data_IF_914802645650
#
_entry.id   IF_914802645650
#
_cell.length_a   1.000
_cell.length_b   1.000
_cell.length_c   1.000
_cell.angle_alpha   90.00
_cell.angle_beta   90.00
_cell.angle_gamma   90.00
#
_symmetry.space_group_name_H-M   'P 1'
#
loop_
_entity.id
_entity.type
_entity.pdbx_description
1 polymer ?
#
# COMPACT_ATOMS: atom_id res chain seq x y z
N UNK A 1 -19.31 29.37 2.07
CA UNK A 1 -19.81 28.36 1.78
C UNK A 1 -20.11 27.32 3.47
N UNK A 2 -21.34 27.40 3.61
CA UNK A 2 -21.62 26.55 4.36
C UNK A 2 -21.65 25.41 3.93
N UNK A 3 -20.70 24.36 5.37
CA UNK A 3 -20.22 22.97 5.33
C UNK A 3 -21.17 21.89 6.15
N UNK A 4 -22.10 21.06 5.23
CA UNK A 4 -23.04 20.31 6.24
C UNK A 4 -22.65 19.20 5.87
N UNK A 5 -21.92 18.32 7.08
CA UNK A 5 -21.58 16.89 6.76
C UNK A 5 -22.75 16.08 7.32
N UNK A 6 -23.75 16.53 7.98
CA UNK A 6 -24.95 16.05 8.25
C UNK A 6 -25.68 16.67 9.34
N UNK A 7 -26.86 17.41 8.73
CA UNK A 7 -27.56 18.60 8.96
C UNK A 7 -28.58 17.92 9.53
N UNK A 8 -28.46 17.65 10.67
CA UNK A 8 -30.13 17.25 11.29
C UNK A 8 -29.76 17.85 12.87
N UNK A 9 -31.11 17.40 13.84
CA UNK A 9 -30.91 17.66 15.43
C UNK A 9 -30.04 16.47 16.06
N UNK A 10 -29.16 16.72 16.92
CA UNK A 10 -28.58 16.08 18.00
C UNK A 10 -29.17 16.31 19.57
N UNK A 11 -29.17 15.90 20.49
CA UNK A 11 -29.21 15.98 21.13
C UNK A 11 -27.84 14.81 22.45
N UNK A 12 -26.57 15.46 22.82
CA UNK A 12 -25.30 14.90 23.16
C UNK A 12 -25.89 15.05 25.05
N UNK A 13 -27.11 15.60 25.76
CA UNK A 13 -27.46 15.16 27.09
C UNK A 13 -28.07 13.96 27.21
N UNK A 14 -28.63 13.43 26.25
CA UNK A 14 -28.68 11.70 26.63
C UNK A 14 -28.06 10.37 26.49
N UNK A 15 -26.60 11.17 26.27
CA UNK A 15 -25.90 9.73 25.99
C UNK A 15 -24.45 10.74 26.67
N UNK A 16 -24.26 10.05 27.98
CA UNK A 16 -22.86 10.59 28.39
C UNK A 16 -21.08 10.08 27.52
N UNK A 17 -21.62 9.29 26.48
CA UNK A 17 -20.45 8.75 25.81
C UNK A 17 -20.46 9.27 24.51
N UNK A 18 -21.51 10.03 24.00
CA UNK A 18 -21.69 11.30 22.91
C UNK A 18 -20.61 12.34 23.11
N UNK A 19 -19.72 12.98 21.88
CA UNK A 19 -19.13 13.79 22.05
C UNK A 19 -18.85 14.33 21.00
N UNK A 20 -18.46 15.64 20.58
CA UNK A 20 -18.22 16.46 19.44
C UNK A 20 -16.54 17.13 19.85
N UNK A 21 -16.00 16.59 18.89
CA UNK A 21 -14.32 16.95 19.00
C UNK A 21 -14.07 17.63 18.42
N UNK A 22 -13.20 18.80 18.48
CA UNK A 22 -12.57 19.44 17.34
C UNK A 22 -11.34 20.36 17.27
N UNK A 23 -10.62 20.07 16.16
CA UNK A 23 -9.00 20.37 15.93
C UNK A 23 -8.59 21.16 14.93
N UNK A 24 -7.53 22.09 14.75
CA UNK A 24 -7.24 22.65 14.15
C UNK A 24 -5.13 21.78 14.19
N UNK A 25 -5.22 21.32 12.90
CA UNK A 25 -3.97 21.10 12.52
C UNK A 25 -3.14 21.60 11.19
N UNK A 26 -2.31 21.46 12.25
CA UNK A 26 -0.60 22.30 11.28
C UNK A 26 0.10 21.87 11.50
N UNK A 27 0.12 20.52 11.66
CA UNK A 27 0.84 19.43 12.47
C UNK A 27 1.62 18.62 11.08
N UNK A 28 2.79 18.65 10.72
CA UNK A 28 3.54 18.38 8.84
C UNK A 28 2.95 16.58 8.84
N UNK A 29 2.88 15.81 9.85
CA UNK A 29 3.00 14.52 9.69
C UNK A 29 1.69 14.48 9.21
N UNK A 30 0.55 15.24 10.13
CA UNK A 30 -1.16 14.90 10.01
C UNK A 30 -1.61 15.60 8.49
N UNK A 31 -0.95 16.89 8.12
CA UNK A 31 -1.24 17.26 6.82
C UNK A 31 -0.70 16.59 5.70
N UNK A 32 0.32 16.00 5.83
CA UNK A 32 0.89 14.71 5.10
C UNK A 32 -0.26 13.64 4.41
N UNK A 33 -0.60 13.26 5.80
CA UNK A 33 -1.63 11.93 5.64
C UNK A 33 -3.16 12.89 5.06
N UNK A 34 -3.46 13.69 5.42
CA UNK A 34 -4.66 14.63 4.51
C UNK A 34 -4.07 15.22 3.19
N UNK A 35 -3.42 15.21 3.04
CA UNK A 35 -3.06 15.61 1.49
C UNK A 35 -2.52 14.20 0.59
N UNK A 36 -2.32 13.34 1.41
CA UNK A 36 -2.55 11.77 0.78
C UNK A 36 -4.13 11.68 0.44
N UNK A 37 -5.01 11.62 1.40
CA UNK A 37 -6.29 11.83 1.58
C UNK A 37 -6.92 12.62 0.19
N UNK A 38 -6.52 13.87 0.49
CA UNK A 38 -7.32 14.49 -1.09
C UNK A 38 -6.70 13.88 -2.18
N UNK A 39 -5.40 13.78 -2.40
CA UNK A 39 -5.02 13.04 -3.66
C UNK A 39 -5.55 11.67 -4.25
N UNK A 40 -6.32 11.23 -3.55
CA UNK A 40 -6.99 9.70 -3.96
C UNK A 40 -8.16 10.11 -4.51
N UNK A 41 -9.12 11.57 -4.21
CA UNK A 41 -9.87 12.45 -5.21
C UNK A 41 -9.38 13.15 -7.02
N UNK A 42 -8.28 13.96 -5.77
CA UNK A 42 -7.84 14.92 -6.75
C UNK A 42 -5.97 15.29 -7.03
N UNK A 43 -6.00 13.77 -7.61
CA UNK A 43 -4.48 13.40 -7.74
C UNK A 43 -3.50 14.61 -8.68
N UNK A 44 -3.90 15.31 -9.75
CA UNK A 44 -3.44 16.53 -10.02
C UNK A 44 -2.92 17.69 -9.40
N UNK A 45 -2.93 17.32 -7.93
CA UNK A 45 -2.56 18.41 -6.82
C UNK A 45 -1.17 17.85 -6.64
N UNK A 46 -0.49 17.25 -7.52
CA UNK A 46 1.28 16.16 -7.18
C UNK A 46 1.58 17.32 -6.44
N UNK A 47 2.01 18.87 -6.74
CA UNK A 47 3.21 19.07 -6.06
C UNK A 47 2.68 20.42 -4.65
N UNK A 48 0.91 19.88 -4.35
CA UNK A 48 1.40 20.68 -3.37
C UNK A 48 0.90 19.88 -1.74
N UNK A 49 1.15 20.21 -0.82
CA UNK A 49 0.96 20.14 0.88
C UNK A 49 -0.07 20.70 1.14
N UNK A 50 -0.94 20.03 1.95
CA UNK A 50 -1.75 21.13 2.81
C UNK A 50 -1.52 21.96 3.52
N UNK A 51 -1.69 23.45 3.66
CA UNK A 51 -0.84 23.62 4.72
C UNK A 51 -1.79 23.75 6.19
N UNK A 52 -2.71 23.26 6.53
CA UNK A 52 -3.72 23.55 7.48
C UNK A 52 -5.25 23.15 7.26
N UNK A 53 -5.39 22.16 7.96
CA UNK A 53 -6.94 21.82 8.23
C UNK A 53 -7.62 22.14 9.61
N UNK A 54 -8.57 21.49 9.46
CA UNK A 54 -9.48 21.70 10.67
C UNK A 54 -10.31 20.75 10.63
N UNK A 55 -10.54 19.69 11.65
CA UNK A 55 -11.07 18.60 11.88
C UNK A 55 -12.42 18.86 12.68
N UNK A 56 -13.43 17.92 12.94
CA UNK A 56 -14.25 18.26 13.50
C UNK A 56 -15.02 16.46 13.46
N UNK A 57 -15.19 16.12 14.27
CA UNK A 57 -15.41 14.69 14.68
C UNK A 57 -16.66 14.58 15.51
N UNK A 58 -18.00 14.06 15.00
CA UNK A 58 -19.25 13.99 15.86
C UNK A 58 -19.43 12.48 16.40
N UNK A 59 -18.74 11.84 17.40
CA UNK A 59 -18.76 10.81 18.16
C UNK A 59 -20.21 10.16 18.84
N UNK A 60 -20.42 9.21 18.36
CA UNK A 60 -21.76 8.82 18.89
C UNK A 60 -22.81 9.57 19.17
N UNK A 61 -22.98 10.61 18.36
CA UNK A 61 -24.22 11.61 18.16
C UNK A 61 -25.66 10.91 18.39
N UNK A 62 -26.25 11.09 19.25
CA UNK A 62 -27.40 10.61 19.10
C UNK A 62 -28.84 11.67 18.41
N UNK A 63 -30.00 10.92 17.91
CA UNK A 63 -30.75 12.10 17.20
C UNK A 63 -31.65 12.92 18.38
N UNK A 64 -32.15 14.08 17.77
CA UNK A 64 -32.30 14.78 18.88
C UNK A 64 -33.99 14.87 19.65
N UNK A 65 -33.71 14.49 20.82
CA UNK A 65 -35.55 14.29 21.78
C UNK A 65 -35.44 12.68 21.03
N UNK A 66 -35.00 11.82 21.10
CA UNK A 66 -35.37 10.53 20.98
C UNK A 66 -34.45 10.13 22.09
N UNK A 67 -35.43 8.87 22.71
CA UNK A 67 -34.94 8.26 23.47
C UNK A 67 -33.85 6.93 23.06
N UNK A 68 -33.94 6.82 21.94
CA UNK A 68 -33.51 5.42 21.31
C UNK A 68 -32.00 5.43 21.37
N UNK A 69 -31.84 4.06 21.40
CA UNK A 69 -29.69 3.55 21.12
C UNK A 69 -29.26 3.78 20.21
N UNK A 70 -29.48 4.76 19.03
CA UNK A 70 -28.63 4.37 17.51
C UNK A 70 -28.12 5.73 17.73
N UNK A 71 -26.62 5.56 17.40
CA UNK A 71 -25.85 6.74 17.01
C UNK A 71 -24.99 6.71 16.22
N UNK A 72 -25.00 8.15 15.51
CA UNK A 72 -24.06 8.43 14.36
C UNK A 72 -22.89 8.74 14.92
N UNK A 73 -21.62 8.57 14.08
CA UNK A 73 -20.07 8.79 13.98
C UNK A 73 -20.12 8.91 13.19
N UNK A 74 -19.19 9.65 12.53
CA UNK A 74 -18.85 10.82 11.52
C UNK A 74 -17.90 11.91 11.68
N UNK A 75 -17.35 12.01 10.84
CA UNK A 75 -16.13 13.46 10.72
C UNK A 75 -16.26 14.46 9.14
N UNK A 76 -16.01 15.40 9.78
CA UNK A 76 -15.63 16.56 8.37
C UNK A 76 -14.01 17.09 8.50
N UNK A 77 -13.53 16.97 7.53
CA UNK A 77 -11.90 17.92 7.39
C UNK A 77 -12.61 19.10 6.46
N UNK A 78 -11.74 20.15 6.86
CA UNK A 78 -11.90 21.49 5.92
C UNK A 78 -10.64 21.53 5.90
N UNK A 79 -9.74 21.58 4.45
CA UNK A 79 -8.04 21.70 4.73
C UNK A 79 -7.98 22.54 3.29
N UNK A 80 -6.84 23.49 3.33
CA UNK A 80 -6.35 24.53 1.85
C UNK A 80 -4.49 24.10 1.89
N UNK A 81 -4.59 24.33 0.92
CA UNK A 81 -3.15 24.41 0.35
C UNK A 81 -2.46 25.84 0.01
N UNK A 82 -3.58 27.22 0.48
CA UNK A 82 -3.42 28.35 0.10
C UNK A 82 -3.87 28.69 -1.13
N UNK A 83 -3.99 27.81 -2.12
CA UNK A 83 -4.71 28.12 -3.52
C UNK A 83 -5.87 27.21 -3.43
N UNK A 84 -5.90 25.72 -3.16
CA UNK A 84 -6.98 24.82 -3.44
C UNK A 84 -7.40 24.41 -1.86
N UNK A 85 -8.97 24.61 -1.92
CA UNK A 85 -9.53 24.09 -0.67
C UNK A 85 -10.61 22.55 -0.60
N UNK A 86 -10.41 21.82 0.08
CA UNK A 86 -10.79 21.02 -0.06
C UNK A 86 -11.88 20.88 1.16
N UNK A 87 -12.70 19.83 1.67
CA UNK A 87 -13.92 19.24 2.08
C UNK A 87 -13.77 17.95 2.09
N UNK A 88 -13.48 16.75 2.70
CA UNK A 88 -13.65 15.38 3.15
C UNK A 88 -14.60 15.19 4.14
N UNK A 89 -15.72 14.54 3.87
CA UNK A 89 -16.73 13.48 4.74
C UNK A 89 -16.14 12.29 4.95
N UNK A 90 -15.98 11.96 6.34
CA UNK A 90 -15.89 10.32 6.65
C UNK A 90 -17.32 9.97 7.18
N UNK A 91 -18.07 8.56 6.75
CA UNK A 91 -18.71 8.03 7.68
C UNK A 91 -18.01 6.93 8.03
N UNK A 92 -18.41 6.56 9.62
CA UNK A 92 -18.13 5.27 10.02
C UNK A 92 -19.42 4.35 10.70
N UNK A 93 -20.04 5.31 10.84
CA UNK A 93 -21.39 4.64 11.35
C UNK A 93 -22.85 5.82 11.24
N UNK A 94 -23.87 4.87 10.68
CA UNK A 94 -25.13 6.14 10.41
C UNK A 94 -26.19 5.22 10.71
N UNK A 95 -26.64 4.92 12.04
CA UNK A 95 -27.84 3.98 12.58
C UNK A 95 -29.48 5.55 12.61
N UNK A 96 -28.95 6.36 12.77
CA UNK A 96 -30.51 7.20 12.48
C UNK A 96 -30.65 7.96 11.46
N UNK A 97 -31.76 8.45 10.81
CA UNK A 97 -31.59 9.33 9.53
C UNK A 97 -33.12 10.46 9.94
N UNK A 98 -33.64 10.45 11.09
CA UNK A 98 -34.81 11.43 11.49
C UNK A 98 -34.20 11.66 12.97
N UNK A 99 -34.79 13.25 12.55
CA UNK A 99 -34.55 13.70 14.37
C UNK A 99 -36.16 13.23 14.74
N UNK A 100 -36.48 13.83 16.10
CA UNK A 100 -37.80 13.40 16.28
C UNK A 100 -38.92 14.51 16.14
N UNK A 101 -38.34 14.82 15.09
CA UNK A 101 -39.55 15.88 14.43
C UNK A 101 -39.53 15.27 12.84
N UNK A 102 -39.11 14.67 12.73
CA UNK A 102 -39.61 13.64 11.26
C UNK A 102 -38.78 14.07 10.23
N UNK A 103 -37.89 15.52 10.15
CA UNK A 103 -36.73 15.33 9.13
C UNK A 103 -35.47 15.05 8.76
N UNK A 104 -35.46 14.76 7.54
CA UNK A 104 -34.51 13.76 7.16
C UNK A 104 -32.88 15.12 6.89
N UNK A 105 -32.06 14.45 7.01
CA UNK A 105 -30.84 15.09 7.23
C UNK A 105 -30.33 15.59 5.69
N UNK A 106 -29.77 16.64 5.80
CA UNK A 106 -29.14 17.29 4.45
C UNK A 106 -27.73 16.63 4.58
N UNK A 107 -26.94 16.31 3.36
CA UNK A 107 -25.79 16.50 3.17
C UNK A 107 -24.70 17.51 2.44
N UNK A 108 -24.15 17.89 2.44
CA UNK A 108 -23.48 18.67 1.30
C UNK A 108 -22.52 20.16 1.57
N UNK A 109 -23.59 21.09 0.33
CA UNK A 109 -22.56 22.31 0.48
C UNK A 109 -23.80 23.15 0.59
N UNK A 110 -23.86 24.58 0.80
CA UNK A 110 -24.50 25.79 0.08
C UNK A 110 -23.88 27.27 0.94
N UNK A 111 -23.87 27.75 -0.62
CA UNK A 111 -22.99 29.24 -0.55
C UNK A 111 -24.24 30.19 -0.29
N UNK A 112 -24.81 30.27 -0.28
CA UNK A 112 -26.15 31.02 -0.23
C UNK A 112 -26.25 31.42 -1.19
N UNK A 113 -25.84 31.56 -2.17
CA UNK A 113 -25.55 32.27 -3.89
C UNK A 113 -27.24 31.85 -4.54
N UNK A 114 -27.67 30.95 -3.94
CA UNK A 114 -28.66 29.83 -5.09
C UNK A 114 -27.93 29.72 -6.55
N UNK A 115 -26.30 29.48 -6.85
CA UNK A 115 -25.84 28.93 -7.52
C UNK A 115 -24.96 27.72 -7.00
N UNK A 116 -23.83 28.11 -5.89
CA UNK A 116 -23.04 27.39 -5.39
C UNK A 116 -24.00 26.77 -4.32
N UNK A 117 -24.36 25.32 -4.76
CA UNK A 117 -24.77 24.53 -3.92
C UNK A 117 -24.65 22.73 -4.11
N UNK A 118 -24.43 22.16 -3.69
CA UNK A 118 -24.11 20.70 -3.85
C UNK A 118 -25.00 19.77 -2.56
N UNK A 119 -25.99 18.61 -3.12
CA UNK A 119 -26.16 18.02 -1.96
C UNK A 119 -25.59 16.47 -2.28
N UNK A 120 -25.91 15.48 -1.59
CA UNK A 120 -25.00 14.53 -1.82
C UNK A 120 -26.34 13.38 -1.84
N UNK A 121 -26.07 12.43 -3.01
CA UNK A 121 -27.16 11.53 -3.18
C UNK A 121 -27.91 10.64 -2.11
N UNK A 122 -29.37 10.83 -1.71
CA UNK A 122 -30.42 9.83 -0.66
C UNK A 122 -30.39 10.90 0.20
N UNK A 123 -29.63 12.12 0.40
CA UNK A 123 -29.88 13.32 1.50
C UNK A 123 -31.47 13.55 1.09
N UNK A 124 -32.12 14.24 2.11
CA UNK A 124 -33.38 14.13 2.74
C UNK A 124 -34.05 13.39 2.24
N UNK A 125 -33.59 11.94 2.90
CA UNK A 125 -34.15 10.51 2.45
C UNK A 125 -33.73 9.65 3.83
N UNK A 126 -34.98 8.54 4.12
CA UNK A 126 -34.14 7.48 5.18
C UNK A 126 -32.97 7.23 4.67
N UNK A 127 -32.70 6.34 3.24
CA UNK A 127 -31.41 5.77 3.05
C UNK A 127 -29.96 6.79 3.06
N UNK A 128 -30.26 7.72 3.62
CA UNK A 128 -29.11 8.78 4.22
C UNK A 128 -28.11 7.85 4.98
N UNK A 129 -28.63 6.84 5.74
CA UNK A 129 -27.59 5.93 6.73
C UNK A 129 -26.96 5.28 5.48
N UNK A 130 -26.97 4.73 4.54
CA UNK A 130 -26.13 4.09 3.44
C UNK A 130 -25.06 4.88 3.12
N UNK A 131 -25.06 6.12 3.09
CA UNK A 131 -24.08 6.71 2.42
C UNK A 131 -22.70 5.86 3.16
N UNK A 132 -22.55 5.21 4.98
CA UNK A 132 -21.47 4.84 4.91
C UNK A 132 -21.13 3.67 4.26
N UNK A 133 -21.64 2.86 3.15
CA UNK A 133 -21.37 2.35 2.38
C UNK A 133 -20.95 3.00 0.73
N UNK A 134 -21.27 4.46 0.25
CA UNK A 134 -21.03 4.91 -0.66
C UNK A 134 -20.20 5.85 -0.87
N UNK A 135 -19.56 6.51 -1.62
CA UNK A 135 -18.00 7.16 -1.88
C UNK A 135 -18.12 7.82 -2.97
N UNK A 136 -17.31 9.06 -3.34
CA UNK A 136 -16.63 9.60 -5.24
C UNK A 136 -15.60 9.16 -5.28
N UNK A 137 -14.85 8.73 -3.86
CA UNK A 137 -13.34 8.58 -4.54
C UNK A 137 -12.66 6.73 -4.28
N UNK A 138 -14.17 5.94 -3.92
CA UNK A 138 -13.80 4.42 -3.90
C UNK A 138 -13.24 3.98 -2.52
N UNK A 139 -13.49 5.22 -1.39
CA UNK A 139 -13.32 4.77 0.08
C UNK A 139 -14.68 4.72 0.73
N UNK A 140 -14.64 3.31 1.02
CA UNK A 140 -16.05 3.07 1.35
C UNK A 140 -16.62 4.62 2.91
N UNK A 141 -17.29 4.85 2.53
CA UNK A 141 -17.88 6.08 3.42
C UNK A 141 -17.32 7.87 3.27
N UNK A 142 -16.41 7.36 2.85
CA UNK A 142 -15.25 8.92 2.28
C UNK A 142 -16.02 9.66 1.22
N UNK A 143 -15.78 10.91 1.24
CA UNK A 143 -16.30 11.65 0.20
C UNK A 143 -15.33 12.98 0.10
N UNK A 144 -14.59 13.65 -0.84
CA UNK A 144 -13.95 14.38 -0.92
C UNK A 144 -14.41 15.44 -1.95
N UNK A 145 -14.79 16.83 -2.02
CA UNK A 145 -15.15 17.41 -2.90
C UNK A 145 -14.02 18.86 -3.02
N UNK A 146 -13.75 19.28 -3.69
CA UNK A 146 -12.76 21.09 -4.41
C UNK A 146 -13.90 21.98 -4.04
N UNK A 147 -13.59 22.91 -3.01
CA UNK A 147 -14.32 23.74 -2.42
C UNK A 147 -13.75 25.00 -2.39
N UNK A 148 -12.99 25.52 -3.68
CA UNK A 148 -11.93 26.90 -3.87
C UNK A 148 -13.56 27.17 -5.28
N UNK A 149 -13.46 28.77 -4.85
CA UNK A 149 -14.84 29.12 -5.90
C UNK A 149 -16.05 28.31 -5.59
N UNK A 150 -16.19 27.21 -7.18
CA UNK A 150 -17.76 26.61 -7.04
C UNK A 150 -17.04 25.68 -5.97
N UNK A 151 -18.29 24.93 -5.97
CA UNK A 151 -17.73 23.60 -5.57
C UNK A 151 -17.83 22.56 -6.50
N UNK A 152 -16.49 21.47 -6.55
CA UNK A 152 -16.27 20.74 -7.76
C UNK A 152 -16.56 19.30 -6.97
N UNK A 153 -17.53 18.22 -7.43
CA UNK A 153 -17.43 16.86 -7.02
C UNK A 153 -15.99 16.48 -8.22
N UNK A 154 -15.33 15.30 -7.77
CA UNK A 154 -14.60 14.83 -8.20
C UNK A 154 -14.97 14.32 -9.54
N UNK A 155 -14.38 14.00 -10.44
CA UNK A 155 -14.43 13.86 -12.13
C UNK A 155 -14.21 13.00 -12.27
N UNK A 156 -14.62 11.91 -12.96
CA UNK A 156 -13.37 10.25 -13.42
C UNK A 156 -12.44 10.90 -14.43
N UNK A 157 -12.92 12.12 -15.47
CA UNK A 157 -11.96 12.27 -16.44
C UNK A 157 -10.72 13.52 -15.99
N UNK A 158 -9.69 13.22 -16.43
CA UNK A 158 -8.47 14.31 -15.42
C UNK A 158 -7.50 14.28 -16.67
N UNK A 159 -6.85 15.47 -16.73
CA UNK A 159 -6.12 15.88 -18.23
C UNK A 159 -5.08 15.13 -18.31
N UNK A 160 -4.55 14.24 -17.54
CA UNK A 160 -3.54 13.53 -17.36
C UNK A 160 -4.05 11.87 -17.69
N UNK A 161 -4.73 11.67 -18.47
CA UNK A 161 -5.58 10.43 -18.63
C UNK A 161 -5.37 9.50 -17.31
N UNK A 162 -5.15 8.29 -17.44
CA UNK A 162 -5.16 6.92 -17.00
C UNK A 162 -4.32 7.14 -15.30
N UNK A 163 -4.53 6.97 -14.51
CA UNK A 163 -3.71 7.42 -13.09
C UNK A 163 -3.75 6.00 -12.19
N UNK A 164 -2.43 5.57 -11.22
CA UNK A 164 -2.80 4.95 -10.10
C UNK A 164 -2.53 5.00 -9.04
N UNK A 165 -3.33 4.36 -7.91
CA UNK A 165 -2.80 5.10 -6.62
C UNK A 165 -2.67 3.74 -5.50
N UNK A 166 -1.86 3.33 -5.01
CA UNK A 166 -0.60 4.48 -4.87
C UNK A 166 0.29 4.21 -5.79
N UNK A 167 1.00 5.90 -6.37
CA UNK A 167 1.88 5.65 -7.39
C UNK A 167 3.32 4.78 -7.51
N UNK A 168 3.30 4.21 -6.67
CA UNK A 168 4.27 3.00 -5.95
C UNK A 168 4.10 2.41 -5.05
N UNK A 169 4.77 1.12 -4.82
CA UNK A 169 4.87 0.25 -3.84
C UNK A 169 5.17 -1.34 -3.71
N UNK A 170 5.32 -2.12 -3.26
CA UNK A 170 6.19 -3.15 -2.89
C UNK A 170 6.08 -4.21 -4.04
N UNK A 171 7.02 -5.11 -4.43
CA UNK A 171 7.21 -5.75 -5.23
C UNK A 171 6.26 -7.57 -5.00
N UNK A 172 6.20 -7.75 -3.83
CA UNK A 172 5.54 -8.88 -2.95
C UNK A 172 4.10 -8.81 -2.98
N UNK A 173 3.54 -7.27 -3.87
CA UNK A 173 1.93 -7.68 -3.62
C UNK A 173 0.99 -7.48 -2.57
N UNK A 174 -0.34 -7.72 -3.22
CA UNK A 174 -0.94 -8.32 -1.91
C UNK A 174 -2.08 -6.74 -1.28
N UNK A 175 -1.84 -5.87 -1.19
CA UNK A 175 -2.41 -4.14 -1.77
C UNK A 175 -2.92 -4.26 -2.58
N UNK A 176 -3.98 -3.26 -2.05
CA UNK A 176 -5.05 -2.77 -3.09
C UNK A 176 -4.12 -1.86 -4.08
N UNK A 177 -4.79 -1.73 -4.52
CA UNK A 177 -4.27 -0.51 -5.85
C UNK A 177 -5.29 0.21 -6.71
N UNK A 178 -5.71 1.12 -6.87
CA UNK A 178 -6.91 2.01 -7.74
C UNK A 178 -6.25 2.49 -8.76
N UNK A 179 -7.19 2.05 -10.09
CA UNK A 179 -6.55 3.06 -11.08
C UNK A 179 -8.04 4.04 -11.12
N UNK A 180 -7.76 5.44 -11.83
CA UNK A 180 -8.35 6.11 -12.12
C UNK A 180 -7.99 7.23 -12.95
N UNK A 181 -8.30 8.37 -13.33
CA UNK A 181 -8.58 9.87 -14.03
C UNK A 181 -9.06 9.18 -15.08
N UNK A 182 -9.68 8.18 -16.04
CA UNK A 182 -10.82 8.37 -17.25
C UNK A 182 -12.48 7.58 -16.08
N UNK A 183 -13.05 7.76 -17.57
CA UNK A 183 -14.51 7.28 -17.19
C UNK A 183 -14.43 6.12 -17.07
N UNK A 184 -14.70 4.96 -16.30
CA UNK A 184 -15.05 3.67 -16.45
C UNK A 184 -16.77 3.03 -16.88
N UNK A 185 -17.18 3.57 -18.32
CA UNK A 185 -18.29 3.14 -18.57
C UNK A 185 -18.85 1.81 -19.03
N UNK A 186 -17.81 0.66 -18.67
CA UNK A 186 -18.14 -0.71 -19.29
C UNK A 186 -18.19 -1.31 -17.66
N UNK A 187 -18.86 -2.29 -18.39
CA UNK A 187 -18.99 -3.65 -16.78
C UNK A 187 -17.91 -4.25 -16.63
N UNK A 188 -16.93 -4.07 -17.41
CA UNK A 188 -15.85 -5.28 -17.59
C UNK A 188 -14.39 -4.79 -18.59
N UNK A 189 -13.39 -4.85 -17.47
CA UNK A 189 -12.49 -4.22 -17.83
C UNK A 189 -11.21 -5.54 -17.79
N UNK A 190 -10.13 -5.53 -18.16
CA UNK A 190 -8.73 -5.99 -18.16
C UNK A 190 -7.74 -5.38 -18.26
N UNK A 191 -7.46 -5.50 -16.65
CA UNK A 191 -6.10 -4.62 -16.27
C UNK A 191 -5.21 -5.91 -16.45
N UNK A 192 -3.88 -5.37 -17.35
CA UNK A 192 -2.41 -6.16 -17.29
C UNK A 192 -1.56 -5.36 -16.75
N UNK A 193 -0.79 -6.00 -15.89
CA UNK A 193 0.48 -5.22 -15.35
C UNK A 193 1.75 -6.22 -15.60
N UNK A 194 2.48 -6.25 -16.31
CA UNK A 194 4.19 -6.48 -17.01
C UNK A 194 3.35 -7.97 -17.60
N UNK A 195 2.38 -8.05 -17.98
CA UNK A 195 1.90 -9.37 -18.50
C UNK A 195 1.43 -10.25 -18.05
N UNK A 196 0.76 -9.95 -17.07
CA UNK A 196 0.09 -10.89 -15.86
C UNK A 196 -1.63 -9.93 -15.76
N UNK A 197 -2.45 -11.01 -16.18
CA UNK A 197 -3.72 -10.52 -16.18
C UNK A 197 -3.62 -10.47 -14.78
N UNK A 198 -4.37 -9.13 -13.94
CA UNK A 198 -5.07 -9.14 -12.79
C UNK A 198 -6.61 -9.35 -12.69
N UNK A 199 -6.84 -10.63 -11.59
CA UNK A 199 -7.99 -10.88 -11.69
C UNK A 199 -8.89 -10.52 -10.06
N UNK A 200 -9.95 -9.97 -10.23
CA UNK A 200 -10.99 -9.49 -9.19
C UNK A 200 -10.75 -8.10 -8.88
N UNK A 201 -10.91 -7.67 -9.98
CA UNK A 201 -11.29 -5.98 -9.60
C UNK A 201 -12.39 -5.66 -9.47
N UNK A 202 -12.67 -4.63 -8.61
CA UNK A 202 -13.82 -4.37 -8.07
C UNK A 202 -14.15 -2.83 -9.22
N UNK A 203 -14.93 -2.34 -10.55
CA UNK A 203 -14.99 -1.77 -10.86
C UNK A 203 -16.36 -0.68 -10.28
N UNK A 204 -16.21 0.57 -10.51
CA UNK A 204 -17.13 2.24 -10.39
C UNK A 204 -17.14 2.61 -11.64
N UNK A 205 -17.50 3.44 -11.73
CA UNK A 205 -17.37 4.81 -12.68
C UNK A 205 -16.24 5.58 -12.64
N UNK A 206 -15.87 5.47 -11.35
CA UNK A 206 -15.11 6.41 -11.34
C UNK A 206 -13.19 6.01 -10.90
N UNK A 207 -13.28 4.70 -10.43
CA UNK A 207 -11.96 3.52 -10.73
C UNK A 207 -12.40 2.08 -11.04
N UNK A 208 -10.75 1.45 -10.70
CA UNK A 208 -11.19 0.32 -10.89
C UNK A 208 -10.53 0.09 -9.58
N UNK A 209 -10.25 -0.78 -8.83
CA UNK A 209 -9.63 -1.65 -7.46
C UNK A 209 -9.67 -3.00 -8.08
N UNK A 210 -8.00 -2.91 -7.78
CA UNK A 210 -7.90 -4.50 -7.92
C UNK A 210 -6.38 -4.96 -6.51
N UNK A 211 -6.63 -6.08 -6.58
CA UNK A 211 -5.22 -6.24 -5.76
C UNK A 211 -3.94 -6.88 -6.55
N UNK A 212 -2.61 -5.79 -5.91
CA UNK A 212 -1.31 -5.69 -6.95
C UNK A 212 -1.16 -7.25 -6.56
N UNK A 213 -0.93 -7.85 -7.74
CA UNK A 213 0.11 -9.13 -7.74
C UNK A 213 1.25 -9.29 -7.18
N UNK A 214 2.00 -10.39 -6.83
CA UNK A 214 3.53 -10.34 -6.57
C UNK A 214 4.54 -10.05 -7.90
N UNK A 215 5.06 -9.13 -8.44
CA UNK A 215 6.20 -8.80 -9.73
C UNK A 215 7.29 -8.70 -8.95
N UNK A 216 7.90 -9.25 -10.24
CA UNK A 216 9.51 -9.90 -10.35
C UNK A 216 10.42 -8.86 -11.12
N UNK A 217 9.95 -7.85 -11.76
CA UNK A 217 10.24 -6.91 -12.63
C UNK A 217 10.25 -5.77 -12.60
N UNK A 218 11.64 -5.12 -12.46
CA UNK A 218 12.37 -3.45 -12.81
C UNK A 218 11.86 -2.30 -11.97
N UNK A 219 12.10 -1.36 -11.61
CA UNK A 219 12.26 -0.28 -10.74
C UNK A 219 10.44 0.43 -11.29
N UNK A 220 9.96 0.72 -12.46
CA UNK A 220 8.59 1.05 -12.94
C UNK A 220 7.98 -0.51 -13.82
N UNK A 221 6.87 -0.53 -13.38
CA UNK A 221 6.08 -1.52 -14.07
C UNK A 221 4.93 -0.42 -15.13
N UNK A 222 4.43 -1.03 -16.10
CA UNK A 222 3.19 -0.38 -17.07
C UNK A 222 1.78 -1.10 -16.53
N UNK A 223 0.86 -0.70 -15.83
CA UNK A 223 -0.18 -1.11 -16.42
C UNK A 223 -1.12 -0.68 -17.09
N UNK A 224 -1.78 -1.35 -17.72
CA UNK A 224 -2.52 -1.14 -19.15
C UNK A 224 -3.83 -1.93 -18.80
N UNK A 225 -4.54 -1.18 -19.50
CA UNK A 225 -6.08 -0.84 -19.27
C UNK A 225 -6.65 -1.35 -20.79
N UNK A 226 -7.64 -2.63 -20.49
CA UNK A 226 -7.83 -2.78 -21.88
C UNK A 226 -9.58 -3.24 -21.91
N UNK A 227 -10.45 -2.71 -22.87
CA UNK A 227 -11.62 -3.16 -22.61
C UNK A 227 -11.99 -4.87 -22.97
N UNK A 228 -13.44 -5.25 -22.73
CA UNK A 228 -13.49 -6.53 -22.72
C UNK A 228 -13.19 -7.11 -24.36
N UNK A 229 -13.05 -6.40 -25.18
CA UNK A 229 -12.36 -6.93 -26.69
C UNK A 229 -10.83 -7.02 -26.81
N UNK A 230 -10.32 -6.85 -25.77
CA UNK A 230 -8.96 -6.46 -25.56
C UNK A 230 -7.91 -4.87 -25.98
N UNK A 231 -9.23 -3.92 -26.74
CA UNK A 231 -8.67 -2.76 -27.25
C UNK A 231 -7.96 -2.16 -26.02
N UNK A 232 -6.78 -1.90 -26.34
CA UNK A 232 -6.31 -1.07 -25.37
C UNK A 232 -6.54 0.80 -25.11
N UNK A 233 -7.12 0.47 -23.93
CA UNK A 233 -8.09 2.24 -23.61
C UNK A 233 -6.75 3.00 -23.27
N UNK A 234 -5.86 2.56 -22.31
CA UNK A 234 -4.76 3.64 -21.32
C UNK A 234 -3.83 2.73 -21.12
N UNK A 235 -2.82 3.17 -20.29
CA UNK A 235 -1.30 2.82 -19.78
C UNK A 235 -1.27 3.79 -18.78
N UNK A 236 -0.91 3.19 -17.72
CA UNK A 236 -0.48 4.06 -16.57
C UNK A 236 0.97 3.56 -15.83
N UNK A 237 1.87 4.46 -15.25
CA UNK A 237 3.16 3.81 -14.75
C UNK A 237 3.12 3.48 -12.90
N UNK A 238 3.71 2.45 -12.72
CA UNK A 238 3.71 2.49 -10.96
C UNK A 238 5.15 2.24 -10.34
N UNK A 239 5.25 2.84 -9.92
CA UNK A 239 6.60 2.84 -8.96
C UNK A 239 7.64 1.43 -8.34
N UNK A 240 7.70 0.23 -8.66
CA UNK A 240 8.88 -0.33 -7.98
C UNK A 240 9.38 -0.19 -6.74
N UNK A 241 8.87 -0.09 -5.15
CA UNK A 241 9.28 0.37 -4.38
C UNK A 241 9.94 -1.07 -3.89
N UNK A 242 11.14 -0.88 -4.04
CA UNK A 242 12.51 -2.04 -3.60
C UNK A 242 12.68 -1.24 -2.02
N UNK A 243 12.36 -2.21 -0.79
CA UNK A 243 12.77 -1.73 0.20
C UNK A 243 14.18 -1.39 0.32
N UNK A 244 14.56 -0.31 0.86
CA UNK A 244 15.98 -0.13 1.54
C UNK A 244 16.40 -0.89 2.06
N UNK A 245 17.20 -1.36 1.90
CA UNK A 245 18.30 -2.42 2.47
C UNK A 245 17.78 -3.21 3.98
N UNK A 246 19.11 -4.29 3.75
CA UNK A 246 18.75 -5.36 4.90
C UNK A 246 18.89 -4.80 6.66
N UNK A 247 18.19 -3.73 6.42
CA UNK A 247 18.39 -2.68 7.58
C UNK A 247 17.77 -3.90 8.70
N UNK A 248 16.37 -4.45 8.29
CA UNK A 248 15.79 -4.90 9.35
C UNK A 248 16.34 -6.45 9.97
N UNK A 249 16.96 -7.15 8.52
CA UNK A 249 17.40 -8.18 9.04
C UNK A 249 18.61 -8.03 9.86
N UNK A 250 19.35 -6.66 10.06
CA UNK A 250 20.52 -6.76 10.75
C UNK A 250 19.84 -6.33 11.88
N UNK A 251 18.89 -6.06 12.18
CA UNK A 251 17.95 -5.41 13.39
C UNK A 251 17.15 -6.94 14.37
N UNK A 252 17.73 -7.62 13.13
CA UNK A 252 16.99 -9.40 14.08
C UNK A 252 17.73 -10.44 13.93
N UNK A 253 19.79 -9.47 13.62
CA UNK A 253 20.52 -10.06 13.95
C UNK A 253 21.64 -10.09 14.85
N UNK A 254 22.16 -10.68 16.13
CA UNK A 254 23.40 -10.20 16.83
C UNK A 254 25.10 -9.22 16.00
N UNK A 255 25.17 -8.29 16.97
CA UNK A 255 26.32 -7.39 15.87
C UNK A 255 27.76 -8.32 16.18
N UNK A 256 27.24 -9.00 16.78
CA UNK A 256 28.83 -10.32 16.48
C UNK A 256 28.92 -11.02 15.11
N UNK A 257 27.90 -11.01 14.36
CA UNK A 257 28.22 -11.51 12.64
C UNK A 257 28.19 -10.05 11.75
N UNK A 258 29.79 -9.89 11.89
CA UNK A 258 30.44 -8.81 11.65
C UNK A 258 30.10 -9.01 9.89
N UNK A 259 29.52 -7.85 9.36
CA UNK A 259 29.11 -7.81 7.88
C UNK A 259 30.12 -6.90 7.58
N UNK A 260 31.14 -7.67 6.77
CA UNK A 260 32.32 -6.77 5.43
C UNK A 260 31.08 -7.09 3.82
N UNK A 261 30.91 -6.03 3.59
CA UNK A 261 30.20 -5.74 2.36
C UNK A 261 29.18 -7.11 1.60
N UNK A 262 28.79 -7.85 2.73
CA UNK A 262 27.73 -8.93 2.25
C UNK A 262 28.37 -10.33 2.51
N UNK A 263 29.66 -10.73 3.49
CA UNK A 263 30.05 -11.88 3.31
C UNK A 263 29.80 -11.95 5.19
N UNK A 264 29.18 -13.09 5.36
CA UNK A 264 28.94 -13.53 6.63
C UNK A 264 30.50 -14.34 6.69
N UNK A 265 30.82 -14.38 8.32
CA UNK A 265 31.58 -15.59 8.82
C UNK A 265 31.41 -17.19 8.10
N UNK A 266 31.70 -17.46 7.56
CA UNK A 266 31.81 -18.91 6.83
C UNK A 266 33.03 -19.19 7.88
N UNK A 267 32.72 -20.15 8.80
CA UNK A 267 34.16 -20.90 9.14
C UNK A 267 35.10 -21.76 8.33
N UNK A 268 35.88 -22.37 9.08
CA UNK A 268 37.13 -22.86 8.02
C UNK A 268 36.35 -24.29 7.21
N UNK A 269 34.99 -24.82 8.10
CA UNK A 269 34.01 -26.09 7.71
C UNK A 269 33.12 -25.82 6.58
N UNK A 270 32.74 -24.65 5.63
CA UNK A 270 31.71 -24.34 5.05
C UNK A 270 30.15 -24.12 5.96
N UNK A 271 30.66 -23.96 7.39
CA UNK A 271 28.66 -23.50 7.92
C UNK A 271 28.88 -22.17 7.51
N UNK A 272 27.68 -22.16 7.75
CA UNK A 272 27.21 -20.92 7.89
C UNK A 272 26.57 -20.59 9.42
N UNK A 273 27.14 -19.72 10.13
CA UNK A 273 26.14 -19.64 11.46
C UNK A 273 25.71 -17.93 11.18
N UNK A 274 24.15 -18.32 11.66
CA UNK A 274 23.38 -16.80 12.05
C UNK A 274 22.92 -16.54 13.57
N UNK A 275 23.40 -15.81 14.42
CA UNK A 275 23.07 -15.39 15.52
C UNK A 275 21.86 -14.57 15.62
N UNK A 276 20.58 -14.47 16.39
CA UNK A 276 19.44 -13.94 15.99
C UNK A 276 19.33 -12.79 17.61
N UNK A 277 19.56 -11.72 17.51
CA UNK A 277 19.11 -10.77 18.08
C UNK A 277 17.27 -10.93 18.53
N UNK A 278 16.85 -11.02 20.04
CA UNK A 278 15.75 -11.21 20.88
C UNK A 278 14.93 -9.83 20.12
N UNK A 279 14.30 -9.73 19.80
CA UNK A 279 13.19 -8.19 19.49
C UNK A 279 11.73 -8.74 19.56
N UNK A 280 11.14 -7.87 19.05
CA UNK A 280 9.77 -7.60 19.14
C UNK A 280 9.18 -8.67 17.94
N UNK A 281 10.01 -8.33 16.83
CA UNK A 281 9.91 -8.99 15.34
C UNK A 281 10.22 -10.71 15.11
N UNK A 282 11.44 -10.67 15.91
CA UNK A 282 11.91 -12.45 16.67
C UNK A 282 11.14 -13.34 17.44
N UNK A 283 10.51 -12.04 18.34
CA UNK A 283 9.73 -13.07 18.77
C UNK A 283 8.16 -13.59 18.49
N UNK A 284 7.63 -12.38 17.81
CA UNK A 284 6.00 -12.29 17.91
C UNK A 284 6.09 -13.24 16.23
N UNK A 285 6.80 -13.28 15.26
CA UNK A 285 6.48 -13.82 13.88
C UNK A 285 7.07 -15.78 14.29
N UNK A 286 6.91 -15.94 13.16
CA UNK A 286 7.59 -17.45 12.79
C UNK A 286 8.00 -16.91 11.56
N UNK A 287 9.11 -17.97 11.15
CA UNK A 287 9.81 -17.70 10.27
C UNK A 287 10.18 -19.20 9.22
N UNK A 288 10.36 -18.94 7.56
CA UNK A 288 10.85 -19.94 6.93
C UNK A 288 12.31 -19.31 6.46
N UNK A 289 12.87 -20.29 6.28
CA UNK A 289 14.35 -19.98 6.24
C UNK A 289 14.64 -20.89 5.11
N UNK A 290 15.06 -19.93 3.89
CA UNK A 290 14.94 -20.51 2.24
C UNK A 290 16.76 -20.01 2.21
N UNK A 291 17.24 -21.05 1.91
CA UNK A 291 18.47 -20.97 0.88
C UNK A 291 18.16 -20.65 -0.69
N UNK A 292 18.87 -19.55 -1.43
CA UNK A 292 18.62 -19.96 -2.89
C UNK A 292 20.38 -20.03 -3.32
N UNK A 293 20.25 -21.20 -4.16
CA UNK A 293 21.74 -21.24 -4.56
C UNK A 293 21.23 -21.02 -5.61
N UNK A 294 22.19 -20.60 -6.30
CA UNK A 294 22.17 -19.65 -7.96
C UNK A 294 23.56 -20.54 -8.65
N UNK A 295 24.05 -20.48 -9.95
CA UNK A 295 24.80 -20.73 -10.74
C UNK A 295 24.59 -20.32 -12.13
N UNK A 296 25.29 -19.60 -12.46
CA UNK A 296 25.70 -18.83 -13.45
C UNK A 296 26.69 -18.79 -14.88
N UNK A 297 26.20 -19.41 -15.18
CA UNK A 297 27.08 -20.38 -16.52
C UNK A 297 27.68 -18.80 -17.86
N UNK A 298 28.74 -19.09 -18.05
CA UNK A 298 28.88 -18.19 -19.02
C UNK A 298 29.39 -18.72 -20.16
N UNK A 299 29.23 -18.29 -21.32
CA UNK A 299 29.66 -18.81 -22.54
C UNK A 299 31.35 -18.58 -22.90
N UNK A 300 31.59 -18.66 -24.12
CA UNK A 300 33.21 -18.95 -24.06
C UNK A 300 33.81 -17.14 -24.58
N UNK A 301 33.02 -16.12 -24.68
CA UNK A 301 33.43 -14.89 -24.86
C UNK A 301 32.96 -14.15 -23.08
N UNK A 302 32.73 -15.01 -22.11
CA UNK A 302 32.78 -14.23 -20.91
C UNK A 302 31.25 -13.80 -20.74
N UNK A 303 30.21 -13.76 -21.99
CA UNK A 303 29.21 -13.22 -21.47
C UNK A 303 28.25 -14.45 -20.76
N UNK A 304 27.00 -13.66 -20.26
CA UNK A 304 26.38 -14.35 -19.23
C UNK A 304 25.40 -15.14 -19.85
N UNK A 305 25.07 -16.58 -20.31
CA UNK A 305 24.69 -17.44 -20.66
C UNK A 305 23.27 -17.66 -20.46
N UNK A 306 23.66 -18.36 -18.99
CA UNK A 306 22.13 -18.77 -18.15
C UNK A 306 22.61 -18.16 -17.35
N UNK A 307 21.31 -18.05 -15.97
CA UNK A 307 21.36 -18.02 -14.59
C UNK A 307 20.01 -19.05 -14.65
N UNK A 308 20.55 -20.35 -13.30
CA UNK A 308 19.54 -21.10 -12.86
C UNK A 308 19.46 -21.06 -11.08
N UNK A 309 18.19 -21.27 -10.77
CA UNK A 309 18.66 -21.13 -9.46
C UNK A 309 17.89 -22.54 -8.68
N UNK A 310 18.24 -22.86 -7.34
CA UNK A 310 17.59 -23.46 -6.92
C UNK A 310 17.23 -22.92 -5.20
N UNK A 311 15.82 -23.70 -5.20
CA UNK A 311 15.79 -23.14 -3.60
C UNK A 311 15.96 -24.56 -2.84
N UNK A 312 16.58 -24.39 -1.31
CA UNK A 312 16.73 -25.03 -0.14
C UNK A 312 15.73 -25.03 0.67
N UNK A 313 15.41 -25.37 1.35
CA UNK A 313 14.37 -25.08 2.93
C UNK A 313 15.15 -25.37 4.16
N UNK A 314 15.69 -24.68 4.65
CA UNK A 314 16.39 -24.96 5.74
C UNK A 314 15.44 -25.17 7.07
N UNK A 315 14.61 -24.17 7.22
CA UNK A 315 13.85 -24.38 8.54
C UNK A 315 12.12 -23.87 7.97
N UNK A 316 11.76 -24.56 8.38
CA UNK A 316 10.06 -23.78 8.32
C UNK A 316 9.40 -23.93 9.62
N UNK A 317 8.83 -22.90 9.56
CA UNK A 317 7.73 -22.29 10.62
C UNK A 317 9.02 -21.41 12.07
N UNK A 318 9.99 -21.33 12.00
CA UNK A 318 11.01 -21.50 12.92
C UNK A 318 10.58 -19.99 13.53
N UNK A 319 10.57 -20.21 15.24
CA UNK A 319 10.88 -18.78 15.79
C UNK A 319 12.55 -17.96 16.39
N UNK A 320 12.77 -17.34 15.67
CA UNK A 320 14.19 -16.93 15.68
C UNK A 320 14.79 -16.47 17.35
N UNK A 321 13.86 -15.81 17.70
CA UNK A 321 14.15 -15.63 19.19
C UNK A 321 13.92 -16.70 20.14
N UNK A 322 13.54 -17.78 19.80
CA UNK A 322 13.94 -19.10 20.03
C UNK A 322 15.07 -20.01 20.21
N UNK A 323 15.18 -20.13 18.98
CA UNK A 323 16.44 -21.07 18.49
C UNK A 323 17.92 -20.34 18.93
N UNK A 324 18.35 -19.02 18.47
CA UNK A 324 18.82 -18.12 18.82
C UNK A 324 20.18 -18.07 18.10
N UNK A 325 20.39 -19.66 17.54
CA UNK A 325 21.20 -19.10 16.69
C UNK A 325 20.80 -20.50 15.59
N UNK A 326 20.85 -20.27 14.43
CA UNK A 326 20.58 -20.86 12.64
C UNK A 326 22.05 -21.78 12.56
N UNK A 327 22.40 -22.39 12.25
CA UNK A 327 23.96 -23.39 11.53
C UNK A 327 23.53 -24.17 10.86
N UNK A 328 24.15 -23.71 9.59
CA UNK A 328 23.74 -25.06 8.34
C UNK A 328 25.21 -25.17 7.21
N UNK A 329 26.14 -26.14 7.33
CA UNK A 329 26.83 -26.92 6.81
C UNK A 329 26.29 -26.85 5.19
N UNK A 330 26.92 -25.68 4.38
CA UNK A 330 26.70 -25.37 3.22
C UNK A 330 27.08 -26.28 2.14
N UNK A 331 27.91 -26.99 2.30
CA UNK A 331 28.80 -28.40 1.28
C UNK A 331 27.58 -29.67 1.56
N UNK A 332 27.19 -29.78 2.78
CA UNK A 332 26.10 -30.47 3.27
C UNK A 332 24.59 -30.47 2.23
N UNK A 333 24.31 -29.21 2.89
CA UNK A 333 23.09 -28.87 1.75
C UNK A 333 22.99 -28.50 0.29
N UNK A 334 24.19 -28.73 -0.05
CA UNK A 334 24.25 -28.18 -1.84
C UNK A 334 24.66 -29.35 -2.22
N UNK A 335 25.20 -30.58 -1.46
CA UNK A 335 25.84 -32.01 -1.89
C UNK A 335 24.82 -32.53 -2.94
N UNK A 336 23.37 -32.50 -2.90
CA UNK A 336 22.64 -32.37 -4.07
C UNK A 336 22.57 -31.50 -5.08
N UNK A 337 22.40 -30.84 -5.06
CA UNK A 337 22.29 -29.46 -6.25
C UNK A 337 23.72 -29.14 -6.84
N UNK A 338 24.99 -29.51 -6.14
CA UNK A 338 25.66 -28.61 -6.69
C UNK A 338 26.44 -29.88 -8.33
N UNK A 339 26.17 -29.40 -9.33
CA UNK A 339 26.24 -29.79 -10.38
C UNK A 339 28.00 -30.05 -10.03
N UNK A 340 28.42 -31.36 -10.57
CA UNK A 340 29.43 -31.76 -10.67
C UNK A 340 30.59 -31.19 -11.85
N UNK A 341 31.69 -30.78 -11.46
CA UNK A 341 33.01 -30.70 -12.25
C UNK A 341 32.14 -29.75 -13.71
N UNK A 342 31.87 -28.82 -13.86
CA UNK A 342 31.39 -27.58 -14.97
C UNK A 342 32.37 -26.58 -14.61
N UNK A 343 33.39 -26.26 -15.41
CA UNK A 343 34.10 -25.34 -15.96
C UNK A 343 33.66 -24.52 -16.11
N UNK A 344 33.99 -23.32 -15.78
CA UNK A 344 33.23 -21.81 -16.13
C UNK A 344 31.94 -21.42 -15.87
N UNK A 345 31.83 -21.90 -14.67
CA UNK A 345 30.35 -21.50 -13.84
C UNK A 345 31.06 -20.71 -12.73
N UNK A 346 30.13 -19.30 -12.42
CA UNK A 346 30.09 -18.58 -11.19
C UNK A 346 28.77 -19.11 -10.53
N UNK A 347 28.93 -19.65 -8.72
CA UNK A 347 27.92 -20.20 -8.30
C UNK A 347 27.84 -18.87 -7.32
N UNK A 348 26.62 -18.83 -6.67
CA UNK A 348 26.77 -17.56 -5.66
C UNK A 348 25.10 -18.02 -4.83
N UNK A 349 25.08 -17.17 -3.60
CA UNK A 349 23.87 -18.36 -2.64
C UNK A 349 23.34 -16.82 -2.51
N UNK A 350 22.06 -17.09 -1.99
CA UNK A 350 21.10 -15.77 -1.43
C UNK A 350 20.26 -16.50 0.36
N UNK A 351 20.08 -16.00 0.92
CA UNK A 351 19.43 -16.40 1.71
C UNK A 351 17.83 -15.48 2.41
N UNK A 352 16.89 -15.80 2.16
CA UNK A 352 15.80 -15.31 2.61
C UNK A 352 14.98 -15.83 4.00
N UNK A 353 14.04 -15.24 4.70
CA UNK A 353 13.66 -15.09 5.90
C UNK A 353 11.87 -14.91 5.84
N UNK A 354 11.21 -15.97 5.41
CA UNK A 354 9.86 -15.45 5.03
C UNK A 354 8.88 -15.38 6.40
N UNK A 355 7.98 -14.58 6.83
CA UNK A 355 7.23 -14.43 7.61
C UNK A 355 5.83 -15.45 7.25
N UNK A 356 5.47 -16.30 8.12
CA UNK A 356 3.68 -16.61 8.17
C UNK A 356 2.84 -15.85 7.72
N UNK A 357 3.10 -13.84 7.46
CA UNK A 357 2.15 -12.96 7.31
C UNK A 357 2.53 -12.66 5.98
N UNK A 358 2.18 -11.59 5.74
CA UNK A 358 2.66 -11.40 3.81
C UNK A 358 4.00 -10.77 3.84
N UNK A 359 5.11 -10.39 4.62
CA UNK A 359 6.57 -9.56 4.76
C UNK A 359 7.21 -11.15 4.64
N UNK A 360 8.43 -11.03 3.17
CA UNK A 360 9.17 -11.45 3.01
C UNK A 360 10.16 -10.80 3.22
N UNK A 361 11.57 -11.73 3.97
CA UNK A 361 12.55 -10.25 4.16
C UNK A 361 13.81 -11.27 3.54
N UNK A 362 14.49 -10.87 2.46
CA UNK A 362 15.62 -11.11 1.99
C UNK A 362 16.81 -10.39 2.03
N UNK A 363 17.91 -11.61 2.36
CA UNK A 363 19.49 -11.50 2.94
C UNK A 363 20.12 -11.93 1.99
N UNK A 364 21.01 -11.03 1.06
CA UNK A 364 21.20 -11.71 -0.06
C UNK A 364 22.95 -11.85 0.40
N UNK A 365 23.59 -12.82 0.56
CA UNK A 365 24.68 -13.04 0.94
C UNK A 365 25.78 -13.85 -0.10
N UNK A 366 26.34 -12.38 -1.08
CA UNK A 366 26.88 -13.05 -2.51
C UNK A 366 28.23 -13.55 -1.85
N UNK A 367 28.26 -14.80 -1.86
CA UNK A 367 29.46 -16.28 -1.94
C UNK A 367 29.65 -16.83 -3.37
N UNK A 368 31.02 -16.22 -3.73
CA UNK A 368 31.64 -16.68 -4.72
C UNK A 368 32.16 -18.06 -4.27
N UNK A 369 31.68 -19.58 -4.95
CA UNK A 369 32.29 -20.32 -4.63
C UNK A 369 33.37 -21.04 -5.43
N UNK A 370 33.60 -20.51 -6.71
CA UNK A 370 34.72 -20.74 -7.69
C UNK A 370 35.54 -19.46 -8.05
N UNK A 371 36.88 -19.48 -8.02
CA UNK A 371 37.59 -18.64 -8.29
C UNK A 371 38.74 -18.65 -9.58
N UNK A 372 37.83 -19.64 -10.74
CA UNK A 372 38.89 -19.71 -11.43
C UNK A 372 38.88 -18.63 -12.97
N UNK A 373 37.83 -17.43 -12.84
CA UNK A 373 37.64 -16.48 -13.59
C UNK A 373 37.37 -14.69 -13.21
N UNK A 374 37.21 -14.77 -12.02
CA UNK A 374 36.47 -13.41 -11.93
C UNK A 374 37.93 -12.35 -11.33
N UNK A 375 39.13 -12.77 -11.95
CA UNK A 375 40.24 -12.17 -11.65
C UNK A 375 40.18 -10.84 -12.79
N UNK A 376 39.51 -10.85 -13.77
CA UNK A 376 39.77 -10.10 -15.19
C UNK A 376 38.00 -8.99 -15.40
N UNK A 377 37.07 -9.23 -14.18
CA UNK A 377 36.15 -8.13 -14.63
C UNK A 377 35.39 -7.64 -13.05
N UNK A 378 36.22 -7.67 -11.71
CA UNK A 378 35.76 -7.29 -10.69
C UNK A 378 35.68 -5.53 -10.70
N UNK A 379 35.43 -5.04 -12.17
CA UNK A 379 35.37 -3.50 -11.58
C UNK A 379 34.15 -3.47 -12.02
N UNK A 380 33.19 -4.09 -12.64
CA UNK A 380 31.70 -3.75 -13.21
C UNK A 380 30.72 -4.40 -12.17
N UNK A 381 30.65 -5.10 -10.95
CA UNK A 381 29.77 -6.21 -10.08
C UNK A 381 29.48 -4.60 -9.19
N UNK A 382 30.57 -3.63 -9.33
CA UNK A 382 30.32 -2.75 -7.78
C UNK A 382 29.29 -1.46 -7.85
N UNK A 383 28.16 -1.85 -9.40
CA UNK A 383 27.32 -0.64 -9.34
C UNK A 383 25.97 -0.86 -9.04
#
# INVERSE_FOLDING_TARGET
ICVAPYWADTDQTVDPTSDIFYREIDDTSMLRTITEMVKTGFPTLVSHTMLWAYVVTWYKVPPGHGWSTPRNTFQAIITTNGIYSFTIFTYHKLEWSAGAWGGYPQVGFNAGDQQNYYTIEKSFSANIQSIVNDSNIGVRGQFIFHTTGDIGNVECNTIDGLLVSPYRGLTFGGYDFRLYGICFNETSYIVEIDNHIVDACQISLMYIVCTMPMLYDGPTLLIKLYNSNRTLIASTEFIVEIPPDNSVIQSMLLENNKFDGNIININDEDTLILNFKKNSLTLKQRFDIILYYYYAKFDNNNELSNISSTQIELGNNVNLSAIGNFAVNLTSALSLVRVAELKDVSEFISLAFHTLGTEIWRLTLSLVLDRKKLTESTEDCKR
#
